data_IF_061436917437
#
_entry.id   IF_061436917437
#
_cell.length_a   1.000
_cell.length_b   1.000
_cell.length_c   1.000
_cell.angle_alpha   90.00
_cell.angle_beta   90.00
_cell.angle_gamma   90.00
#
_symmetry.space_group_name_H-M   'P 1'
#
loop_
_entity.id
_entity.type
_entity.pdbx_description
1 polymer ?
#
# COMPACT_ATOMS: atom_id res chain seq x y z
N UNK A 1 11.40 -0.87 -35.72
CA UNK A 1 11.40 0.02 -34.59
C UNK A 1 12.79 0.61 -33.35
N UNK A 2 13.88 0.04 -34.11
CA UNK A 2 15.24 -0.28 -33.13
C UNK A 2 15.92 0.73 -33.36
N UNK A 3 15.87 1.92 -34.74
CA UNK A 3 16.07 3.10 -35.47
C UNK A 3 15.84 4.10 -34.85
N UNK A 4 15.00 4.44 -33.31
CA UNK A 4 14.95 5.81 -33.20
C UNK A 4 15.54 5.67 -31.56
N UNK A 5 15.90 4.86 -31.12
CA UNK A 5 17.20 5.06 -29.90
C UNK A 5 18.37 5.71 -30.56
N UNK A 6 18.42 6.12 -31.50
CA UNK A 6 20.26 5.89 -32.02
C UNK A 6 20.13 7.19 -32.65
N UNK A 7 19.37 8.32 -32.43
CA UNK A 7 19.90 9.95 -32.54
C UNK A 7 20.09 10.17 -31.65
N UNK A 8 21.26 10.69 -31.33
CA UNK A 8 21.78 11.99 -30.35
C UNK A 8 21.10 13.20 -29.98
N UNK A 9 19.71 12.73 -29.72
CA UNK A 9 18.79 13.60 -29.59
C UNK A 9 17.86 13.09 -28.42
N UNK A 10 17.79 11.86 -28.51
CA UNK A 10 16.79 11.35 -26.72
C UNK A 10 17.56 10.98 -25.63
N UNK A 11 17.12 12.02 -24.52
CA UNK A 11 17.36 12.29 -23.29
C UNK A 11 16.49 12.00 -22.24
N UNK A 12 16.43 10.87 -21.61
CA UNK A 12 15.26 10.20 -20.69
C UNK A 12 15.19 11.11 -19.74
N UNK A 13 15.97 12.03 -19.32
CA UNK A 13 16.28 12.76 -18.35
C UNK A 13 15.05 14.04 -18.28
N UNK A 14 15.06 14.78 -19.84
CA UNK A 14 14.61 15.67 -20.29
C UNK A 14 13.23 15.19 -20.81
N UNK A 15 12.77 13.83 -21.49
CA UNK A 15 11.71 13.41 -21.34
C UNK A 15 10.51 13.32 -20.17
N UNK A 16 11.19 13.06 -18.60
CA UNK A 16 10.90 12.93 -17.86
C UNK A 16 10.13 14.26 -17.36
N UNK A 17 11.05 14.95 -17.50
CA UNK A 17 11.15 16.26 -16.69
C UNK A 17 9.80 17.19 -17.51
N UNK A 18 9.71 16.72 -19.19
CA UNK A 18 8.54 17.01 -19.71
C UNK A 18 7.17 16.83 -19.56
N UNK A 19 7.49 15.02 -19.07
CA UNK A 19 6.10 14.70 -18.78
C UNK A 19 5.45 15.53 -17.53
N UNK A 20 6.49 15.67 -16.12
CA UNK A 20 6.21 16.80 -15.13
C UNK A 20 5.59 18.05 -15.38
N UNK A 21 6.22 18.67 -16.00
CA UNK A 21 5.48 19.88 -16.64
C UNK A 21 4.51 19.92 -17.30
N UNK A 22 4.12 18.83 -18.21
CA UNK A 22 2.73 18.73 -18.74
C UNK A 22 2.07 18.09 -17.61
N UNK A 23 1.79 17.78 -16.86
CA UNK A 23 1.36 16.95 -15.75
C UNK A 23 0.67 18.19 -14.86
N UNK A 24 1.69 18.96 -14.23
CA UNK A 24 1.05 20.19 -13.50
C UNK A 24 0.48 21.15 -13.98
N UNK A 25 0.43 21.42 -15.75
CA UNK A 25 -0.27 22.43 -16.17
C UNK A 25 -1.82 21.91 -16.81
N UNK A 26 -1.91 20.41 -16.55
CA UNK A 26 -2.93 20.20 -17.12
C UNK A 26 -3.49 18.52 -15.80
N UNK A 27 -4.43 19.14 -14.99
CA UNK A 27 -4.38 17.88 -13.54
C UNK A 27 -5.13 16.69 -14.30
N UNK A 28 -4.65 15.91 -14.02
CA UNK A 28 -5.30 14.48 -14.55
C UNK A 28 -4.67 14.17 -15.69
N UNK A 29 -3.51 14.71 -16.31
CA UNK A 29 -3.25 14.38 -17.95
C UNK A 29 -2.79 12.86 -17.97
N UNK A 30 -3.59 12.06 -18.21
CA UNK A 30 -4.18 10.56 -18.43
C UNK A 30 -2.73 10.41 -19.60
N UNK A 31 -2.69 10.61 -20.77
CA UNK A 31 -1.86 10.70 -21.76
C UNK A 31 -0.20 10.98 -21.81
N UNK A 32 -0.20 11.88 -20.72
CA UNK A 32 1.28 12.10 -20.12
C UNK A 32 1.94 10.82 -19.33
N UNK A 33 0.80 10.61 -18.52
CA UNK A 33 1.06 9.07 -17.65
C UNK A 33 1.22 7.70 -18.68
N UNK A 34 0.63 8.10 -19.77
CA UNK A 34 0.18 6.58 -20.33
C UNK A 34 2.07 6.99 -21.63
N UNK A 35 2.13 8.37 -21.85
CA UNK A 35 3.21 8.71 -22.56
C UNK A 35 4.98 7.87 -21.66
N UNK A 36 4.72 8.33 -20.20
CA UNK A 36 5.99 7.61 -19.11
C UNK A 36 5.60 6.36 -18.80
N UNK A 37 4.56 5.63 -18.81
CA UNK A 37 4.93 4.37 -18.91
C UNK A 37 4.84 3.58 -21.02
N UNK A 38 5.52 3.93 -21.34
CA UNK A 38 5.81 3.97 -22.92
C UNK A 38 7.16 3.91 -22.67
N UNK A 39 7.73 5.40 -22.23
CA UNK A 39 8.91 5.37 -21.49
C UNK A 39 9.33 4.30 -20.75
N UNK A 40 8.96 4.18 -19.32
CA UNK A 40 9.33 3.21 -18.61
C UNK A 40 9.44 1.92 -19.37
N UNK A 41 8.59 1.43 -20.35
CA UNK A 41 8.87 -0.13 -21.04
C UNK A 41 9.83 -0.51 -21.83
N UNK A 42 10.32 0.95 -22.01
CA UNK A 42 11.58 0.75 -23.66
C UNK A 42 12.50 1.55 -22.69
N UNK A 43 12.98 2.26 -21.75
CA UNK A 43 14.01 2.66 -21.23
C UNK A 43 14.63 2.26 -19.78
N UNK A 44 13.83 2.43 -19.51
CA UNK A 44 13.70 2.26 -17.58
C UNK A 44 13.60 1.10 -17.21
N UNK A 45 13.22 0.20 -18.10
CA UNK A 45 12.83 -1.26 -17.46
C UNK A 45 14.34 -2.29 -17.62
N UNK A 46 15.14 -1.80 -17.97
CA UNK A 46 16.43 -2.52 -17.79
C UNK A 46 17.22 -2.13 -17.06
N UNK A 47 17.46 -1.38 -16.06
CA UNK A 47 18.03 -1.43 -14.81
C UNK A 47 17.20 -1.24 -13.67
N UNK A 48 17.80 -2.25 -12.76
CA UNK A 48 17.67 -1.84 -10.87
C UNK A 48 17.64 -0.11 -10.43
N UNK A 49 18.60 0.66 -11.39
CA UNK A 49 18.73 1.95 -10.26
C UNK A 49 17.86 2.99 -11.80
N UNK A 50 17.64 2.67 -12.50
CA UNK A 50 16.56 3.51 -13.42
C UNK A 50 15.46 3.20 -13.06
N UNK A 51 14.57 2.13 -12.35
CA UNK A 51 13.76 1.58 -11.79
C UNK A 51 13.40 2.31 -9.67
N UNK A 52 14.64 2.23 -9.43
CA UNK A 52 14.87 3.23 -8.13
C UNK A 52 14.52 4.69 -8.12
N UNK A 53 15.49 5.23 -9.12
CA UNK A 53 15.25 6.83 -9.60
C UNK A 53 13.92 6.83 -9.66
N UNK A 54 13.06 6.23 -10.36
CA UNK A 54 11.78 6.63 -11.26
C UNK A 54 10.84 6.47 -9.56
N UNK A 55 11.09 5.56 -8.97
CA UNK A 55 10.45 5.62 -7.86
C UNK A 55 9.96 6.82 -6.97
N UNK A 56 11.43 7.20 -7.20
CA UNK A 56 12.17 8.69 -5.90
C UNK A 56 11.19 9.64 -6.25
N UNK A 57 11.72 9.89 -7.68
CA UNK A 57 10.93 10.97 -8.87
C UNK A 57 9.35 11.15 -8.77
N UNK A 58 8.94 9.58 -8.57
CA UNK A 58 7.54 10.06 -8.55
C UNK A 58 6.81 9.94 -6.97
N UNK A 59 7.97 9.25 -6.30
CA UNK A 59 7.56 9.92 -4.27
C UNK A 59 7.32 11.15 -4.58
N UNK A 60 8.56 12.07 -5.21
CA UNK A 60 8.26 14.10 -5.32
C UNK A 60 7.16 14.17 -5.91
N UNK A 61 6.85 13.75 -7.04
CA UNK A 61 5.78 14.23 -7.45
C UNK A 61 3.48 13.87 -6.65
N UNK A 62 4.12 12.91 -6.02
CA UNK A 62 2.64 12.97 -5.56
C UNK A 62 2.91 13.45 -4.46
N UNK A 63 4.14 13.44 -3.29
CA UNK A 63 3.99 14.54 -2.52
C UNK A 63 3.40 15.93 -2.32
N UNK A 64 3.85 16.20 -3.77
CA UNK A 64 3.45 17.61 -4.02
C UNK A 64 2.06 17.56 -5.16
N UNK A 65 1.61 16.85 -5.42
CA UNK A 65 0.44 16.34 -5.76
C UNK A 65 -0.58 14.91 -5.44
N UNK A 66 -0.90 15.24 -4.58
CA UNK A 66 -0.97 13.65 -3.20
C UNK A 66 -2.45 13.53 -4.29
N UNK A 67 -3.52 13.82 -4.59
CA UNK A 67 -4.68 13.94 -5.54
C UNK A 67 -4.85 13.46 -6.67
N UNK A 68 -3.61 12.87 -7.21
CA UNK A 68 -3.41 12.69 -8.86
C UNK A 68 -3.69 11.26 -9.18
N UNK A 69 -4.81 11.01 -9.88
CA UNK A 69 -5.21 9.14 -9.32
C UNK A 69 -4.32 8.87 -10.57
N UNK A 70 -3.92 9.33 -11.65
CA UNK A 70 -2.98 9.21 -12.84
C UNK A 70 -1.79 9.05 -12.59
N UNK A 71 -1.28 9.91 -11.42
CA UNK A 71 0.10 9.57 -10.87
C UNK A 71 0.37 8.27 -10.22
N UNK A 72 -0.68 7.92 -9.13
CA UNK A 72 -0.72 6.70 -8.37
C UNK A 72 -0.79 5.66 -9.19
N UNK A 73 -1.99 5.71 -10.17
CA UNK A 73 -1.60 4.22 -11.40
C UNK A 73 -0.45 4.26 -12.06
N UNK A 74 0.57 5.26 -12.13
CA UNK A 74 1.66 4.69 -12.65
C UNK A 74 2.49 4.50 -11.61
N UNK A 75 2.54 5.40 -10.17
CA UNK A 75 3.36 4.60 -9.50
C UNK A 75 3.01 2.83 -9.14
N UNK A 76 1.42 2.63 -9.12
CA UNK A 76 1.40 1.12 -9.13
C UNK A 76 2.09 0.26 -10.52
N UNK A 77 1.90 0.75 -11.52
CA UNK A 77 2.54 -0.15 -12.15
C UNK A 77 3.64 -0.02 -12.52
N UNK A 78 4.96 1.08 -11.95
CA UNK A 78 5.83 0.75 -11.69
C UNK A 78 6.34 -0.65 -10.48
N UNK A 79 5.50 -0.52 -9.80
CA UNK A 79 5.66 -2.08 -8.85
C UNK A 79 5.52 -3.03 -9.46
N UNK A 80 4.20 -3.56 -10.02
CA UNK A 80 3.59 -4.37 -11.10
C UNK A 80 4.91 -4.55 -12.10
N UNK A 81 5.21 -4.21 -12.48
CA UNK A 81 6.25 -4.15 -13.75
C UNK A 81 7.42 -4.46 -12.62
N UNK A 82 8.25 -4.14 -11.59
CA UNK A 82 9.16 -4.61 -10.92
C UNK A 82 8.69 -6.11 -10.52
N UNK A 83 7.56 -6.29 -9.99
CA UNK A 83 6.88 -7.43 -9.80
C UNK A 83 6.99 -8.61 -10.95
N UNK A 84 6.57 -7.71 -12.55
CA UNK A 84 6.95 -8.84 -13.50
C UNK A 84 8.53 -8.74 -14.27
N UNK A 85 9.15 -8.71 -13.90
CA UNK A 85 10.87 -8.97 -14.47
C UNK A 85 11.83 -10.18 -14.16
N UNK A 86 10.23 -10.97 -13.59
CA UNK A 86 11.45 -12.38 -13.25
C UNK A 86 11.58 -13.34 -14.35
N UNK A 87 12.87 -13.14 -14.50
CA UNK A 87 13.92 -14.54 -15.51
C UNK A 87 15.35 -14.09 -14.90
N UNK A 88 16.06 -13.49 -13.66
CA UNK A 88 16.66 -13.31 -13.17
C UNK A 88 17.15 -13.82 -11.48
N UNK A 89 17.08 -14.48 -11.08
CA UNK A 89 16.76 -15.15 -9.61
C UNK A 89 17.89 -15.04 -8.82
N UNK A 90 17.73 -13.78 -8.54
CA UNK A 90 18.58 -12.79 -7.34
C UNK A 90 17.76 -12.85 -5.92
N UNK A 91 17.96 -14.07 -5.00
CA UNK A 91 17.29 -13.48 -3.95
C UNK A 91 17.43 -11.96 -3.42
N UNK A 92 18.77 -11.27 -3.88
CA UNK A 92 18.88 -9.94 -3.30
C UNK A 92 17.89 -8.93 -4.03
N UNK A 93 17.25 -8.75 -5.03
CA UNK A 93 16.17 -8.22 -6.04
C UNK A 93 14.89 -8.59 -4.97
N UNK A 94 14.50 -9.50 -4.82
CA UNK A 94 13.30 -10.27 -4.19
C UNK A 94 13.33 -9.11 -2.74
N UNK A 95 14.89 -9.27 -2.41
CA UNK A 95 14.96 -8.73 -0.51
C UNK A 95 14.69 -7.03 -0.85
N UNK A 96 15.04 -6.66 -1.92
CA UNK A 96 14.77 -5.02 -2.18
C UNK A 96 13.54 -4.76 -2.70
N UNK A 97 12.55 -5.75 -3.39
CA UNK A 97 11.69 -5.18 -3.37
C UNK A 97 10.46 -5.32 -2.45
N UNK A 98 10.65 -6.35 -1.38
CA UNK A 98 10.21 -6.64 -0.04
C UNK A 98 9.94 -5.24 0.58
N UNK A 99 11.52 -4.70 0.83
CA UNK A 99 11.92 -3.76 1.52
C UNK A 99 11.23 -2.66 1.21
N UNK A 100 11.07 -2.77 -0.38
CA UNK A 100 10.12 -1.20 -1.44
C UNK A 100 8.78 -1.11 -0.52
N UNK A 101 8.28 -2.46 -0.77
CA UNK A 101 6.80 -2.99 -0.54
C UNK A 101 6.66 -2.30 1.16
N UNK A 102 7.55 -2.85 2.06
CA UNK A 102 7.35 -2.24 3.44
C UNK A 102 7.46 -0.27 3.61
N UNK A 103 8.34 0.36 3.02
CA UNK A 103 8.50 1.76 2.70
C UNK A 103 7.14 2.11 2.44
N UNK A 104 6.70 1.46 0.71
CA UNK A 104 5.43 2.18 0.28
C UNK A 104 4.09 1.91 1.45
N UNK A 105 3.95 0.69 1.90
CA UNK A 105 2.88 1.02 2.88
C UNK A 105 3.34 1.83 4.17
N UNK A 106 4.91 2.26 5.10
CA UNK A 106 4.71 3.38 5.77
C UNK A 106 4.24 4.37 5.25
N UNK A 107 4.74 5.22 4.39
CA UNK A 107 4.27 5.99 3.08
C UNK A 107 3.10 6.27 2.97
N UNK A 108 2.08 5.68 2.55
CA UNK A 108 0.36 5.10 2.66
C UNK A 108 0.06 5.87 3.67
N UNK A 109 0.43 4.79 4.77
CA UNK A 109 -0.24 4.93 6.34
C UNK A 109 0.21 6.24 6.91
N UNK A 110 1.12 6.96 6.86
CA UNK A 110 1.15 8.34 6.98
C UNK A 110 0.33 9.38 6.26
N UNK A 111 0.41 9.00 4.67
CA UNK A 111 -0.27 9.95 3.82
C UNK A 111 -2.08 9.84 4.37
N UNK A 112 -2.52 8.69 4.32
CA UNK A 112 -4.07 7.98 5.22
C UNK A 112 -3.76 8.81 6.24
N UNK A 113 -3.37 8.89 7.09
CA UNK A 113 -3.18 9.90 8.45
C UNK A 113 -3.75 11.53 8.59
N UNK A 114 -2.74 11.96 7.22
CA UNK A 114 -3.16 13.10 6.61
C UNK A 114 -4.08 13.53 6.47
N UNK A 115 -4.37 12.99 5.32
CA UNK A 115 -5.36 13.43 4.36
C UNK A 115 -6.14 11.86 3.71
N UNK A 116 -6.86 11.96 5.29
CA UNK A 116 -8.21 10.61 4.83
C UNK A 116 -8.71 10.44 3.85
N UNK A 117 -9.18 11.33 3.34
CA UNK A 117 -10.14 11.28 1.72
C UNK A 117 -9.58 10.74 0.67
N UNK A 118 -8.30 10.84 0.67
CA UNK A 118 -7.60 10.70 -0.61
C UNK A 118 -7.68 9.34 -1.14
N UNK A 119 -9.37 8.83 -1.66
CA UNK A 119 -9.61 7.94 -2.85
C UNK A 119 -8.33 6.87 -3.42
N UNK A 120 -7.70 7.62 -4.40
CA UNK A 120 -6.10 6.98 -4.74
C UNK A 120 -5.15 5.88 -4.29
N UNK A 121 -4.81 6.77 -2.86
CA UNK A 121 -3.82 5.91 -2.03
C UNK A 121 -4.96 4.95 -1.33
N UNK A 122 -6.20 4.97 -1.32
CA UNK A 122 -6.65 3.84 -0.44
C UNK A 122 -6.77 2.68 -1.74
N UNK A 123 -6.90 3.22 -2.90
CA UNK A 123 -6.50 2.11 -4.38
C UNK A 123 -5.59 1.43 -3.84
N UNK A 124 -4.42 2.17 -4.12
CA UNK A 124 -2.93 1.94 -3.93
C UNK A 124 -2.87 1.12 -2.72
N UNK A 125 -3.15 1.51 -1.66
CA UNK A 125 -2.99 0.73 -0.26
C UNK A 125 -3.45 -1.42 -0.80
N UNK A 126 -4.20 -1.32 -1.56
CA UNK A 126 -4.87 -2.69 -1.80
C UNK A 126 -3.96 -3.53 -2.66
N UNK A 127 -3.36 -2.17 -3.69
CA UNK A 127 -2.09 -3.22 -4.78
C UNK A 127 -1.36 -3.73 -3.70
N UNK A 128 -0.63 -2.66 -2.54
CA UNK A 128 0.34 -3.27 -1.69
C UNK A 128 -0.20 -4.37 -1.04
N UNK A 129 -0.72 -4.19 -0.38
CA UNK A 129 -1.52 -5.73 0.19
C UNK A 129 -2.04 -7.00 -0.91
N UNK A 130 -2.15 -6.83 -1.99
CA UNK A 130 -1.94 -8.13 -2.85
C UNK A 130 -0.55 -8.11 -3.05
N UNK A 131 0.42 -7.17 -3.47
CA UNK A 131 1.60 -7.78 -3.66
C UNK A 131 2.62 -8.01 -2.39
N UNK A 132 2.16 -7.91 -1.64
CA UNK A 132 2.92 -8.19 -0.18
C UNK A 132 2.24 -9.82 0.11
N UNK A 133 0.87 -10.40 -0.04
CA UNK A 133 0.50 -11.39 0.26
C UNK A 133 0.44 -12.68 -1.02
N UNK A 134 0.90 -11.96 -2.27
CA UNK A 134 1.60 -12.56 -2.88
C UNK A 134 3.21 -13.37 -2.46
N UNK A 135 3.99 -12.68 -1.50
CA UNK A 135 5.61 -12.91 -2.02
C UNK A 135 5.57 -12.58 -0.41
N UNK A 136 5.09 -13.06 0.54
CA UNK A 136 5.10 -13.04 2.23
C UNK A 136 4.31 -14.24 2.61
N UNK A 137 4.29 -14.49 3.58
CA UNK A 137 3.85 -15.35 4.61
C UNK A 137 2.69 -14.29 5.08
N UNK A 138 1.05 -14.78 4.18
CA UNK A 138 0.29 -14.04 4.79
C UNK A 138 -0.19 -13.81 6.52
N UNK A 139 0.76 -14.78 7.59
CA UNK A 139 0.67 -14.21 9.02
C UNK A 139 0.99 -12.94 8.97
N UNK A 140 2.30 -12.31 7.99
CA UNK A 140 2.79 -10.95 8.36
C UNK A 140 2.02 -9.69 7.79
N UNK A 141 0.54 -9.98 7.60
CA UNK A 141 -0.35 -9.20 7.02
C UNK A 141 -0.31 -8.13 8.11
N UNK A 142 -1.06 -8.15 9.44
CA UNK A 142 -1.10 -7.33 10.43
C UNK A 142 0.09 -6.24 10.68
N UNK A 143 1.00 -6.91 10.67
CA UNK A 143 2.18 -5.88 10.80
C UNK A 143 2.64 -5.14 9.36
N UNK A 144 1.83 -5.72 8.58
CA UNK A 144 2.22 -4.50 7.37
C UNK A 144 1.25 -4.00 7.01
N UNK A 145 -0.18 -4.53 7.00
CA UNK A 145 -1.44 -3.61 7.32
C UNK A 145 -2.38 -3.34 8.65
N UNK A 146 -2.30 -2.59 9.70
CA UNK A 146 -2.69 -2.91 10.57
C UNK A 146 -4.13 -2.38 10.38
N UNK A 147 -5.04 -2.34 9.34
CA UNK A 147 -6.30 -2.62 9.12
C UNK A 147 -6.27 -3.88 8.76
N UNK A 148 -5.62 -4.52 8.93
CA UNK A 148 -5.77 -5.86 8.40
C UNK A 148 -6.68 -6.90 10.26
N UNK A 149 -5.80 -6.64 11.18
CA UNK A 149 -6.34 -6.58 12.28
C UNK A 149 -7.81 -6.44 12.66
N UNK A 150 -7.83 -5.12 12.24
CA UNK A 150 -9.16 -4.83 12.02
C UNK A 150 -10.37 -5.45 11.63
N UNK A 151 -9.61 -5.73 10.63
CA UNK A 151 -10.69 -6.74 9.64
C UNK A 151 -11.12 -8.02 9.71
N UNK A 152 -10.19 -8.57 10.18
CA UNK A 152 -9.78 -9.87 11.31
C UNK A 152 -10.71 -10.14 12.15
N UNK A 153 -11.00 -9.33 13.43
CA UNK A 153 -11.73 -9.04 14.34
C UNK A 153 -12.81 -8.91 14.22
N UNK A 154 -13.89 -8.79 13.17
CA UNK A 154 -15.21 -8.62 13.02
C UNK A 154 -15.71 -9.92 13.07
N UNK A 155 -16.65 -10.01 14.12
CA UNK A 155 -17.82 -11.59 13.49
C UNK A 155 -17.77 -11.36 11.75
N UNK A 156 -17.97 -12.38 11.21
CA UNK A 156 -18.91 -12.51 9.13
C UNK A 156 -19.96 -12.93 10.15
N UNK A 157 -21.12 -11.65 9.95
CA UNK A 157 -22.39 -12.49 9.74
C UNK A 157 -22.49 -13.72 9.19
N UNK A 158 -22.65 -14.81 9.33
CA UNK A 158 -23.43 -15.58 8.54
C UNK A 158 -24.46 -15.37 8.28
N UNK A 159 -24.99 -14.84 6.98
CA UNK A 159 -25.81 -14.21 5.44
C UNK A 159 -25.83 -15.03 4.86
N UNK A 160 -26.78 -16.42 5.12
CA UNK A 160 -26.94 -17.16 3.85
C UNK A 160 -28.53 -16.57 3.44
N UNK A 161 -27.97 -15.27 2.39
CA UNK A 161 -29.31 -14.66 1.55
C UNK A 161 -28.23 -13.77 0.26
N UNK A 162 -28.24 -15.28 -0.72
CA UNK A 162 -27.55 -15.19 -1.83
C UNK A 162 -28.73 -14.14 -2.68
N UNK A 163 -29.34 -12.98 -2.08
CA UNK A 163 -30.16 -12.59 -3.32
C UNK A 163 -30.80 -10.96 -2.69
N UNK A 164 -30.22 -10.65 -1.13
CA UNK A 164 -30.37 -9.10 -0.63
C UNK A 164 -29.22 -8.02 -1.59
N UNK A 165 -29.79 -7.35 -1.69
CA UNK A 165 -28.67 -5.78 -2.33
C UNK A 165 -27.95 -5.48 -0.97
N UNK A 166 -26.54 -5.21 -1.09
CA UNK A 166 -25.69 -5.27 -0.39
C UNK A 166 -26.00 -3.93 0.63
N UNK A 167 -26.81 -4.15 1.65
CA UNK A 167 -27.23 -3.20 2.47
C UNK A 167 -26.09 -2.77 3.36
N UNK A 168 -25.27 -1.49 2.89
CA UNK A 168 -24.50 -1.18 3.29
C UNK A 168 -24.35 -0.66 5.63
N UNK A 169 -25.46 -1.75 5.88
CA UNK A 169 -26.15 -1.26 7.15
C UNK A 169 -25.92 -1.88 8.26
N UNK A 170 -24.77 -3.05 7.86
CA UNK A 170 -24.23 -4.31 9.10
C UNK A 170 -22.47 -4.26 9.05
N UNK A 171 -21.95 -2.73 9.01
CA UNK A 171 -20.33 -2.84 9.24
C UNK A 171 -20.29 -1.67 10.47
N UNK A 172 -20.67 -2.23 11.57
CA UNK A 172 -20.74 -2.04 12.70
C UNK A 172 -19.68 -1.69 13.42
N UNK A 173 -17.95 -1.55 13.60
CA UNK A 173 -17.54 -0.50 14.26
C UNK A 173 -17.71 1.04 13.68
N UNK A 174 -17.58 1.98 14.75
CA UNK A 174 -17.00 3.42 14.21
C UNK A 174 -15.73 3.26 13.76
N UNK A 175 -15.68 4.05 12.37
CA UNK A 175 -14.02 4.01 11.69
C UNK A 175 -13.40 4.77 13.23
N UNK A 176 -12.12 5.03 13.44
CA UNK A 176 -11.12 5.36 14.24
C UNK A 176 -11.17 6.68 14.04
N UNK A 177 -10.84 7.40 14.86
CA UNK A 177 -10.82 9.47 15.17
C UNK A 177 -10.24 9.89 13.61
N UNK A 178 -9.38 9.34 13.30
CA UNK A 178 -8.47 9.87 11.97
C UNK A 178 -8.95 9.76 11.36
N UNK A 179 -10.24 8.80 10.86
CA UNK A 179 -11.11 8.15 10.08
C UNK A 179 -12.36 8.71 9.89
N UNK A 180 -12.75 9.77 10.73
CA UNK A 180 -14.57 9.68 11.23
C UNK A 180 -14.76 10.95 10.38
N UNK A 181 -14.51 11.51 9.44
CA UNK A 181 -14.89 12.38 8.00
C UNK A 181 -15.64 11.31 7.48
N UNK A 182 -17.11 11.85 7.24
CA UNK A 182 -18.58 10.74 6.15
C UNK A 182 -17.86 10.33 5.08
N UNK A 183 -16.55 11.07 4.29
CA UNK A 183 -15.76 10.36 2.71
C UNK A 183 -14.96 9.17 3.74
N UNK A 184 -14.01 10.02 4.56
CA UNK A 184 -12.79 9.10 5.38
C UNK A 184 -13.45 8.08 5.24
N UNK A 185 -14.42 7.87 6.22
CA UNK A 185 -15.30 6.71 6.97
C UNK A 185 -15.53 5.40 5.88
N UNK A 186 -16.82 6.21 4.73
CA UNK A 186 -16.57 5.12 3.89
C UNK A 186 -15.58 4.92 3.12
N UNK A 187 -14.46 5.19 2.71
CA UNK A 187 -13.02 5.02 2.31
C UNK A 187 -12.46 3.66 3.71
N UNK A 188 -12.54 4.19 4.17
CA UNK A 188 -12.35 3.45 5.45
C UNK A 188 -12.92 1.90 5.50
N UNK A 189 -14.37 1.96 5.46
CA UNK A 189 -15.30 1.01 5.86
C UNK A 189 -14.70 -0.16 4.12
N UNK A 190 -15.10 0.80 3.01
CA UNK A 190 -14.77 0.02 1.74
C UNK A 190 -13.08 -0.82 1.90
N UNK A 191 -11.96 -0.05 2.38
CA UNK A 191 -11.33 -0.95 2.86
C UNK A 191 -11.39 -2.02 3.34
N UNK A 192 -12.19 -2.04 4.52
CA UNK A 192 -12.23 -3.47 5.51
C UNK A 192 -13.20 -4.45 5.07
N UNK A 193 -13.72 -4.02 4.40
CA UNK A 193 -14.69 -4.80 3.44
C UNK A 193 -13.66 -5.63 2.31
N UNK A 194 -13.23 -4.56 1.55
CA UNK A 194 -12.52 -5.56 0.88
C UNK A 194 -11.35 -6.14 1.47
N UNK A 195 -10.53 -5.84 2.23
CA UNK A 195 -9.53 -7.23 3.07
C UNK A 195 -10.21 -8.22 3.39
N UNK A 196 -11.99 -8.29 3.88
CA UNK A 196 -12.06 -9.39 4.13
C UNK A 196 -13.12 -9.99 3.22
N UNK A 197 -13.43 -9.68 1.86
CA UNK A 197 -13.81 -10.56 0.81
C UNK A 197 -12.78 -10.73 -0.01
N UNK A 198 -11.82 -10.32 -0.26
CA UNK A 198 -10.26 -10.44 -0.98
C UNK A 198 -9.27 -10.85 -0.96
N UNK A 199 -8.93 -10.60 0.68
CA UNK A 199 -7.08 -10.67 0.90
C UNK A 199 -7.43 -11.74 2.06
N UNK A 200 -8.10 -11.68 2.80
CA UNK A 200 -8.32 -12.79 4.40
C UNK A 200 -8.66 -14.11 3.94
N UNK A 201 -9.26 -14.37 2.65
CA UNK A 201 -9.52 -16.18 2.49
C UNK A 201 -8.57 -15.95 1.89
N UNK A 202 -7.43 -15.16 1.26
CA UNK A 202 -6.13 -16.05 0.44
C UNK A 202 -5.58 -16.39 1.52
N UNK A 203 -5.82 -15.92 3.16
CA UNK A 203 -5.17 -16.68 4.03
C UNK A 203 -5.59 -18.09 4.84
N UNK A 204 -6.84 -18.23 4.81
CA UNK A 204 -7.41 -19.05 5.41
C UNK A 204 -7.09 -20.83 5.36
N UNK A 205 -6.07 -20.66 3.84
CA UNK A 205 -5.44 -22.27 3.45
C UNK A 205 -4.25 -22.37 4.11
N UNK A 206 -3.43 -21.20 4.95
CA UNK A 206 -1.95 -21.01 5.73
C UNK A 206 -2.63 -21.74 7.36
N UNK A 207 -1.58 -22.29 7.37
CA UNK A 207 -1.76 -23.00 9.04
C UNK A 207 -1.50 -22.22 10.45
N UNK A 208 -1.46 -20.73 10.11
CA UNK A 208 -1.18 -20.12 11.20
C UNK A 208 -1.88 -18.65 11.82
N UNK A 209 -3.32 -18.78 11.43
CA UNK A 209 -4.13 -17.56 12.00
C UNK A 209 -5.40 -18.53 13.12
N UNK A 210 -4.44 -18.35 14.09
CA UNK A 210 -5.02 -19.19 15.58
C UNK A 210 -4.55 -17.40 16.28
N UNK A 211 -5.43 -16.34 15.86
CA UNK A 211 -5.80 -15.43 17.33
C UNK A 211 -5.58 -15.86 18.32
N UNK A 212 -4.50 -15.37 19.31
CA UNK A 212 -4.17 -15.57 20.33
C UNK A 212 -5.53 -14.32 20.77
N UNK A 213 -6.56 -14.92 21.27
CA UNK A 213 -7.48 -14.13 22.07
C UNK A 213 -6.34 -13.60 23.73
N UNK A 214 -6.61 -12.44 24.03
CA UNK A 214 -5.74 -11.87 24.69
C UNK A 214 -7.10 -12.74 26.43
N UNK A 215 -6.85 -13.47 26.66
CA UNK A 215 -7.84 -14.09 27.94
C UNK A 215 -7.61 -12.89 29.39
N UNK A 216 -8.14 -12.42 29.90
CA UNK A 216 -8.09 -11.60 30.99
C UNK A 216 -7.55 -12.63 32.52
N UNK A 217 -6.58 -11.38 33.14
CA UNK A 217 -7.00 -11.55 34.57
C UNK A 217 -6.18 -12.69 34.99
N UNK A 218 -4.59 -12.51 35.72
CA UNK A 218 -3.84 -12.58 37.22
C UNK A 218 -3.60 -11.84 38.07
N UNK A 219 -3.89 -11.57 39.02
CA UNK A 219 -4.17 -10.38 39.75
C UNK A 219 -2.05 -10.29 40.26
N UNK A 220 -1.62 -9.18 40.53
CA UNK A 220 -0.51 -9.10 41.18
C UNK A 220 0.07 -9.40 42.09
N UNK A 221 1.41 -10.59 42.12
CA UNK A 221 1.82 -10.84 43.39
C UNK A 221 2.80 -9.22 43.99
N UNK A 222 3.06 -9.16 45.16
CA UNK A 222 3.78 -8.05 45.80
C UNK A 222 5.17 -8.67 46.15
N UNK A 223 6.13 -7.73 45.22
CA UNK A 223 7.91 -7.86 46.27
C UNK A 223 8.34 -6.61 45.58
N UNK A 224 8.30 -6.21 47.33
CA UNK A 224 9.64 -6.38 48.01
C UNK A 224 10.02 -4.52 47.34
N UNK A 225 9.90 -3.78 48.66
CA UNK A 225 11.11 -2.31 48.73
C UNK A 225 12.37 -3.09 49.01
N UNK A 226 13.70 -1.59 47.84
CA UNK A 226 14.60 -1.59 48.47
C UNK A 226 14.56 -0.40 49.61
N UNK A 227 15.55 -0.85 50.59
CA UNK A 227 15.98 -0.09 52.03
C UNK A 227 16.51 1.08 51.08
N UNK A 228 16.54 2.42 52.01
CA UNK A 228 17.01 3.42 51.64
C UNK A 228 17.90 3.92 53.39
N UNK A 229 19.08 3.77 52.98
CA UNK A 229 19.69 4.39 54.63
C UNK A 229 19.43 5.78 54.83
N UNK A 230 19.95 6.17 55.70
CA UNK A 230 19.32 7.76 56.18
C UNK A 230 20.80 8.66 55.50
N UNK A 231 19.94 9.92 54.98
CA UNK A 231 20.95 10.82 54.64
C UNK A 231 20.30 11.89 56.06
N UNK A 232 22.04 12.56 56.19
CA UNK A 232 21.60 13.79 56.99
C UNK A 232 21.60 14.66 55.94
#
# INVERSE_FOLDING_TARGET
MQYLISSETFDLSTELDFCELLADKHRCNYAVWDYRRWLFKECLARSPTLMNMELSRQLSWLSMHPTDASGWSYRAHLLEVWRGKRNAEEEQDKAAFLEQLWQEAKNVDSLLRAVPENEPVWVYRRLLDVLFVEKTDPSSLPAFDCLAAAAAQQPTSNSSDHNAPISLTSCSTTAPGTFSGPWASLLYHRHINWLREFILPRLVGSPAILVTHPTSVSKPSPCLRPYLPPRL
#
